data_IF_843715291539
#
_entry.id   IF_843715291539
#
_cell.length_a   1.000
_cell.length_b   1.000
_cell.length_c   1.000
_cell.angle_alpha   90.00
_cell.angle_beta   90.00
_cell.angle_gamma   90.00
#
_symmetry.space_group_name_H-M   'P 1'
#
loop_
_entity.id
_entity.type
_entity.pdbx_description
1 polymer ?
#
# COMPACT_ATOMS: atom_id res chain seq x y z
N UNK A 1 -29.31 -21.60 -1.62
CA UNK A 1 -29.17 -20.66 -2.32
C UNK A 1 -27.94 -20.14 -1.81
N UNK A 2 -27.00 -19.76 -2.53
CA UNK A 2 -25.76 -19.41 -2.85
C UNK A 2 -25.19 -18.37 -3.46
N UNK A 3 -25.04 -17.30 -2.85
CA UNK A 3 -24.13 -16.03 -3.96
C UNK A 3 -24.29 -14.74 -2.88
N UNK A 4 -22.97 -14.45 -2.74
CA UNK A 4 -22.41 -13.53 -2.35
C UNK A 4 -20.13 -14.16 -2.06
N UNK A 5 -20.04 -14.68 -3.12
CA UNK A 5 -18.92 -15.05 -3.23
C UNK A 5 -18.42 -14.20 -4.44
N UNK A 6 -17.30 -13.73 -4.13
CA UNK A 6 -16.46 -12.66 -4.95
C UNK A 6 -17.05 -11.67 -5.59
N UNK A 7 -16.41 -10.80 -5.07
CA UNK A 7 -16.46 -9.33 -5.77
C UNK A 7 -14.78 -8.86 -5.82
N UNK A 8 -14.14 -9.39 -6.32
CA UNK A 8 -12.57 -8.90 -6.66
C UNK A 8 -12.96 -7.75 -7.28
N UNK A 9 -13.56 -6.35 -6.97
CA UNK A 9 -12.96 -5.34 -7.70
C UNK A 9 -11.65 -4.62 -8.10
N UNK A 10 -11.09 -5.54 -8.87
CA UNK A 10 -9.80 -4.76 -9.45
C UNK A 10 -10.61 -3.96 -10.50
N UNK A 11 -10.55 -2.30 -10.33
CA UNK A 11 -10.47 -1.45 -10.87
C UNK A 11 -9.66 -1.48 -11.94
N UNK A 12 -9.41 -1.81 -13.15
CA UNK A 12 -8.25 -1.91 -14.10
C UNK A 12 -7.62 -0.38 -14.23
N UNK A 13 -6.76 -0.42 -14.01
CA UNK A 13 -5.89 1.25 -14.21
C UNK A 13 -6.56 1.55 -14.93
N UNK A 14 -7.45 2.89 -14.86
CA UNK A 14 -7.93 4.19 -15.47
C UNK A 14 -6.97 5.06 -16.06
N UNK A 15 -5.68 5.40 -16.25
CA UNK A 15 -4.88 5.78 -16.71
C UNK A 15 -3.34 5.18 -16.56
N UNK A 16 -2.42 5.65 -17.03
CA UNK A 16 -1.02 5.21 -17.33
C UNK A 16 -0.40 5.69 -15.94
N UNK A 17 -1.11 6.22 -15.22
CA UNK A 17 -0.21 7.24 -13.79
C UNK A 17 -1.16 5.87 -13.02
N UNK A 18 -2.26 5.79 -12.96
CA UNK A 18 -2.56 4.31 -12.15
C UNK A 18 -2.27 3.18 -12.12
N UNK A 19 -1.75 2.73 -13.64
CA UNK A 19 -1.41 1.54 -13.92
C UNK A 19 0.33 1.69 -13.78
N UNK A 20 1.39 2.76 -13.51
CA UNK A 20 2.25 2.75 -13.00
C UNK A 20 2.08 3.08 -11.81
N UNK A 21 1.61 3.15 -10.63
CA UNK A 21 1.45 3.38 -9.51
C UNK A 21 1.57 1.79 -8.85
N UNK A 22 0.21 1.35 -9.62
CA UNK A 22 0.08 -0.20 -9.16
C UNK A 22 1.31 -1.07 -9.29
N UNK A 23 2.12 -0.90 -10.37
CA UNK A 23 2.76 -1.61 -10.73
C UNK A 23 4.38 -0.91 -9.43
N UNK A 24 4.35 -0.05 -9.50
CA UNK A 24 5.80 0.14 -8.44
C UNK A 24 5.01 -0.32 -7.13
N UNK A 25 4.12 -0.16 -6.83
CA UNK A 25 3.54 -0.74 -5.53
C UNK A 25 3.71 -1.98 -5.32
N UNK A 26 3.05 -2.86 -6.04
CA UNK A 26 3.11 -4.54 -6.69
C UNK A 26 4.64 -4.35 -6.41
N UNK A 27 5.99 -4.37 -7.26
CA UNK A 27 7.15 -4.16 -6.80
C UNK A 27 7.64 -4.00 -5.55
N UNK A 28 7.25 -2.97 -4.71
CA UNK A 28 7.62 -2.90 -3.43
C UNK A 28 6.72 -3.81 -2.29
N UNK A 29 5.89 -4.26 -2.35
CA UNK A 29 5.18 -5.14 -1.46
C UNK A 29 5.74 -6.84 -1.63
N UNK A 30 6.20 -6.88 -2.70
CA UNK A 30 6.78 -8.16 -3.06
C UNK A 30 8.45 -8.23 -3.07
N UNK A 31 8.79 -7.04 -2.47
CA UNK A 31 10.73 -7.21 -2.36
C UNK A 31 11.33 -6.97 -3.67
N UNK A 32 11.05 -6.52 -4.81
CA UNK A 32 11.61 -6.93 -5.86
C UNK A 32 12.01 -5.27 -6.48
N UNK A 33 11.81 -4.37 -6.25
CA UNK A 33 12.22 -2.99 -4.99
C UNK A 33 12.37 -3.04 -3.47
N UNK A 34 13.37 -3.18 -2.76
CA UNK A 34 13.74 -3.42 -1.38
C UNK A 34 13.44 -2.40 -0.64
N UNK A 35 12.99 -2.46 0.63
CA UNK A 35 13.33 -1.20 1.67
C UNK A 35 14.83 -0.42 1.56
N UNK A 36 14.90 0.70 1.64
CA UNK A 36 15.70 1.66 1.49
C UNK A 36 16.22 1.93 0.41
N UNK A 37 15.80 1.22 -1.11
CA UNK A 37 16.48 1.43 -2.20
C UNK A 37 16.19 2.50 -2.98
N UNK A 38 17.31 3.25 -3.61
CA UNK A 38 17.38 4.46 -3.98
C UNK A 38 16.92 4.03 -5.68
N UNK A 39 15.47 4.87 -5.96
CA UNK A 39 14.71 4.23 -7.05
C UNK A 39 15.17 5.66 -8.03
N UNK A 40 16.21 5.01 -9.30
CA UNK A 40 16.22 5.87 -10.48
C UNK A 40 15.25 5.96 -10.82
N UNK A 41 14.80 7.61 -11.44
CA UNK A 41 13.44 7.72 -12.15
C UNK A 41 13.32 7.07 -13.76
N UNK A 42 14.83 7.65 -14.08
CA UNK A 42 15.17 7.53 -15.62
C UNK A 42 15.01 5.96 -16.46
N UNK A 43 15.50 5.05 -15.28
CA UNK A 43 15.63 3.89 -15.38
C UNK A 43 14.52 2.56 -15.00
N UNK A 44 13.93 3.00 -14.28
CA UNK A 44 12.46 2.65 -13.88
C UNK A 44 11.45 3.23 -14.55
N UNK A 45 11.26 4.47 -15.18
CA UNK A 45 10.50 4.85 -16.34
C UNK A 45 10.64 3.27 -17.61
N UNK A 46 12.27 3.44 -17.99
CA UNK A 46 12.23 2.42 -19.25
C UNK A 46 11.49 1.00 -18.91
N UNK A 47 12.01 0.43 -17.60
CA UNK A 47 12.06 -0.25 -17.22
C UNK A 47 10.54 -0.71 -16.82
N UNK A 48 9.44 0.32 -17.06
CA UNK A 48 8.18 -0.13 -16.82
C UNK A 48 7.61 0.37 -17.98
N UNK A 49 8.37 0.94 -19.06
CA UNK A 49 8.09 0.95 -20.67
C UNK A 49 7.05 2.36 -20.71
N UNK A 50 6.82 3.23 -19.66
CA UNK A 50 6.16 4.61 -19.64
C UNK A 50 7.37 5.92 -19.81
N UNK A 51 6.39 6.76 -20.22
CA UNK A 51 7.30 8.34 -20.06
C UNK A 51 7.36 8.92 -18.64
N UNK A 52 8.31 9.72 -18.49
CA UNK A 52 8.57 10.52 -17.31
C UNK A 52 7.82 11.06 -16.44
N UNK A 53 6.21 11.78 -17.25
CA UNK A 53 5.34 12.50 -16.73
C UNK A 53 4.61 11.37 -15.64
N UNK A 54 4.07 9.90 -16.41
CA UNK A 54 2.90 9.36 -15.47
C UNK A 54 3.62 8.57 -14.41
N UNK A 55 5.44 8.07 -14.67
CA UNK A 55 6.20 8.17 -13.76
C UNK A 55 6.30 8.82 -12.57
N UNK A 56 6.40 10.16 -12.45
CA UNK A 56 6.50 11.19 -11.69
C UNK A 56 5.61 11.33 -10.63
N UNK A 57 4.15 11.38 -11.14
CA UNK A 57 3.22 11.88 -10.73
C UNK A 57 2.54 10.33 -10.06
N UNK A 58 2.75 9.08 -10.52
CA UNK A 58 2.83 7.81 -9.56
C UNK A 58 3.70 8.05 -8.43
N UNK A 59 4.88 8.25 -8.33
CA UNK A 59 5.78 8.00 -7.67
C UNK A 59 5.51 9.48 -6.42
N UNK A 60 5.08 10.76 -6.47
CA UNK A 60 4.38 11.44 -5.82
C UNK A 60 3.12 11.01 -5.59
N UNK A 61 2.30 9.94 -6.01
CA UNK A 61 1.19 9.29 -5.42
C UNK A 61 1.71 8.36 -3.93
N UNK A 62 2.70 7.64 -4.22
CA UNK A 62 3.56 6.92 -3.42
C UNK A 62 4.16 7.61 -2.44
N UNK A 63 4.28 9.16 -2.49
CA UNK A 63 5.16 9.40 -1.13
C UNK A 63 4.69 9.75 0.07
N UNK A 64 5.53 9.94 0.92
CA UNK A 64 4.98 9.18 2.25
C UNK A 64 4.42 7.92 2.87
N UNK A 65 3.64 7.05 1.95
CA UNK A 65 3.52 5.63 2.26
C UNK A 65 4.97 5.05 1.72
N UNK A 66 4.78 4.31 0.69
CA UNK A 66 6.09 3.27 0.09
C UNK A 66 6.84 4.14 0.13
N UNK A 67 7.29 5.10 -0.38
CA UNK A 67 8.41 6.09 -1.15
C UNK A 67 8.39 7.36 -0.31
N UNK A 68 9.84 7.63 -0.34
CA UNK A 68 10.06 8.95 0.15
C UNK A 68 10.91 9.92 -1.20
N UNK A 69 10.39 11.20 -1.36
CA UNK A 69 11.15 12.28 -2.66
C UNK A 69 11.90 13.06 -1.52
N UNK A 70 13.42 13.09 -1.81
CA UNK A 70 13.76 14.59 -1.11
C UNK A 70 13.73 15.33 -2.69
N UNK A 71 13.64 16.39 -2.82
CA UNK A 71 14.20 17.39 -3.36
C UNK A 71 15.18 17.45 -4.42
N UNK A 72 16.14 17.55 -3.35
CA UNK A 72 17.59 17.46 -3.77
C UNK A 72 18.14 16.03 -3.75
N UNK A 73 18.37 14.97 -2.96
CA UNK A 73 18.63 13.91 -3.10
C UNK A 73 18.14 12.54 -3.25
N UNK A 74 17.21 12.71 -4.19
CA UNK A 74 16.53 11.79 -4.75
C UNK A 74 15.10 11.17 -4.47
N UNK A 75 14.79 9.63 -4.83
CA UNK A 75 13.75 9.07 -4.54
C UNK A 75 14.05 7.53 -3.87
N UNK A 76 13.62 7.16 -2.66
CA UNK A 76 13.44 5.65 -2.31
C UNK A 76 12.38 4.98 -1.67
N UNK A 77 12.32 3.78 -1.54
CA UNK A 77 11.70 2.82 -1.44
C UNK A 77 11.84 3.36 0.20
N UNK A 78 10.57 3.53 1.24
CA UNK A 78 10.67 3.26 2.43
C UNK A 78 10.67 2.24 3.20
N UNK A 79 11.86 2.25 3.88
CA UNK A 79 11.83 1.21 4.97
C UNK A 79 11.41 1.61 6.69
N UNK A 80 10.80 0.52 7.37
CA UNK A 80 10.41 0.92 8.46
C UNK A 80 11.15 0.03 9.80
N UNK A 81 11.76 0.73 9.93
CA UNK A 81 12.98 0.50 11.56
C UNK A 81 12.20 -0.52 12.25
N UNK A 82 13.00 -1.33 13.33
CA UNK A 82 12.37 -2.15 14.20
C UNK A 82 11.15 -1.36 15.06
N UNK A 83 11.84 -0.22 16.02
CA UNK A 83 11.10 0.73 16.88
C UNK A 83 9.64 1.18 15.94
N UNK A 84 9.78 1.69 14.77
CA UNK A 84 8.31 1.65 14.08
C UNK A 84 7.09 0.73 13.83
N UNK A 85 7.90 -0.48 13.54
CA UNK A 85 6.85 -1.92 13.44
C UNK A 85 6.45 -1.83 14.94
N UNK A 86 6.79 -2.20 16.20
CA UNK A 86 6.76 -2.46 17.25
C UNK A 86 5.66 -1.10 17.57
N UNK A 87 5.97 0.14 17.35
CA UNK A 87 5.01 1.47 17.46
C UNK A 87 3.58 1.12 16.45
N UNK A 88 4.12 0.60 15.42
CA UNK A 88 2.48 0.15 14.70
C UNK A 88 1.68 -0.38 15.30
N UNK A 89 2.43 -1.10 15.96
CA UNK A 89 1.50 -2.64 16.42
C UNK A 89 1.31 -2.33 17.75
N UNK A 90 1.66 -1.87 18.54
CA UNK A 90 0.98 -1.33 20.12
C UNK A 90 -0.11 -0.30 19.33
N UNK A 91 -0.32 0.74 19.01
CA UNK A 91 -1.47 1.14 18.13
C UNK A 91 -2.37 0.34 17.64
N UNK A 92 -2.45 -0.49 16.98
CA UNK A 92 -3.17 -1.37 16.24
C UNK A 92 -3.68 -2.20 17.73
N UNK A 93 -2.86 -2.81 18.47
CA UNK A 93 -3.52 -3.50 19.37
C UNK A 93 -4.37 -2.72 20.37
N UNK A 94 -4.15 -1.82 20.64
CA UNK A 94 -4.96 -0.72 21.31
C UNK A 94 -6.23 -0.40 20.48
N UNK A 95 -6.32 -0.06 18.91
CA UNK A 95 -7.29 -0.08 18.40
C UNK A 95 -8.12 -1.30 18.39
N UNK A 96 -8.05 -2.17 17.90
CA UNK A 96 -8.19 -3.39 17.86
C UNK A 96 -9.46 -4.07 19.26
N UNK A 97 -8.41 -4.21 19.45
CA UNK A 97 -9.41 -4.48 21.13
C UNK A 97 -10.09 -3.81 21.41
N UNK A 98 -10.35 -2.50 21.28
CA UNK A 98 -11.52 -1.64 21.36
C UNK A 98 -12.78 -1.78 20.67
N UNK A 99 -12.27 -1.98 19.14
CA UNK A 99 -13.01 -2.18 17.99
C UNK A 99 -13.64 -3.26 18.38
N UNK A 100 -13.19 -4.58 18.63
CA UNK A 100 -13.75 -6.01 19.12
C UNK A 100 -14.42 -6.18 20.41
N UNK A 101 -14.01 -5.37 21.64
CA UNK A 101 -15.44 -5.03 22.60
C UNK A 101 -15.88 -4.34 22.07
N UNK A 102 -16.09 -3.26 21.32
CA UNK A 102 -17.54 -2.59 20.82
C UNK A 102 -18.58 -3.63 19.58
N UNK A 103 -17.75 -4.23 19.33
CA UNK A 103 -18.52 -5.36 18.27
C UNK A 103 -19.27 -6.32 18.96
N UNK A 104 -18.48 -6.93 19.76
CA UNK A 104 -19.04 -7.97 20.53
C UNK A 104 -20.48 -7.59 21.59
N UNK A 105 -20.36 -6.09 22.42
CA UNK A 105 -21.54 -5.59 22.86
C UNK A 105 -22.62 -5.54 21.80
N UNK A 106 -22.62 -5.04 20.70
CA UNK A 106 -23.35 -5.33 19.44
C UNK A 106 -23.96 -5.92 18.83
N UNK A 107 -23.14 -7.69 19.12
CA UNK A 107 -23.16 -8.54 17.66
C UNK A 107 -24.49 -9.48 18.60
N UNK A 108 -25.54 -9.06 17.40
CA UNK A 108 -26.12 -10.19 17.64
C UNK A 108 -26.24 -12.14 17.57
N UNK A 109 -26.93 -12.75 17.57
CA UNK A 109 -26.52 -14.04 17.58
C UNK A 109 -25.99 -14.94 16.30
N UNK A 110 -26.64 -14.30 14.93
CA UNK A 110 -26.79 -14.23 13.53
C UNK A 110 -25.37 -13.80 13.02
N UNK A 111 -24.88 -12.73 13.23
CA UNK A 111 -23.72 -12.02 13.10
C UNK A 111 -22.24 -12.59 13.95
N UNK A 112 -22.64 -13.15 14.96
CA UNK A 112 -21.31 -14.13 15.54
C UNK A 112 -21.28 -15.27 14.65
N UNK A 113 -21.42 -15.88 14.02
CA UNK A 113 -21.46 -17.23 13.28
C UNK A 113 -20.75 -17.13 12.09
N UNK A 114 -20.43 -16.25 11.73
CA UNK A 114 -19.88 -15.83 10.27
C UNK A 114 -18.47 -15.11 10.57
N UNK A 115 -17.68 -14.53 11.80
CA UNK A 115 -16.70 -13.86 12.13
C UNK A 115 -15.99 -15.11 12.52
#
# INVERSE_FOLDING_TARGET
MNKASDLRLSAKPLTAEDATTDAIREAILSGHLVPGQRLNQAELAAQLGVSRIPLRDALRRLDGDLVTIDGRRGCWVNSLGPSEIQEIYEMRIMLESRCVWLAVDGLGDQEARHL
#
